data_IF_138890190609
#
_entry.id   IF_138890190609
#
_cell.length_a   1.000
_cell.length_b   1.000
_cell.length_c   1.000
_cell.angle_alpha   90.00
_cell.angle_beta   90.00
_cell.angle_gamma   90.00
#
_symmetry.space_group_name_H-M   'P 1'
#
loop_
_entity.id
_entity.type
_entity.pdbx_description
1 polymer ?
#
# COMPACT_ATOMS: atom_id res chain seq x y z
N UNK A 1 18.39 -24.37 -17.08
CA UNK A 1 17.32 -23.22 -17.85
C UNK A 1 16.42 -23.06 -17.88
N UNK A 2 15.18 -21.95 -18.13
CA UNK A 2 14.25 -22.36 -17.54
C UNK A 2 13.69 -21.35 -16.22
N UNK A 3 13.25 -19.72 -16.81
CA UNK A 3 13.12 -18.67 -15.70
C UNK A 3 12.63 -19.30 -14.50
N UNK A 4 12.76 -18.69 -13.31
CA UNK A 4 12.39 -19.02 -11.78
C UNK A 4 11.07 -17.40 -11.98
N UNK A 5 11.57 -16.45 -13.11
CA UNK A 5 11.31 -15.33 -12.67
C UNK A 5 9.71 -15.30 -12.59
N UNK A 6 8.62 -16.17 -13.34
CA UNK A 6 7.71 -15.84 -13.75
C UNK A 6 6.67 -15.61 -12.78
N UNK A 7 6.86 -16.71 -11.44
CA UNK A 7 6.20 -16.83 -9.94
C UNK A 7 6.40 -15.90 -8.86
N UNK A 8 7.89 -15.34 -9.09
CA UNK A 8 8.28 -14.35 -8.19
C UNK A 8 7.40 -12.96 -7.44
N UNK A 9 6.75 -11.71 -8.35
CA UNK A 9 5.59 -10.94 -8.04
C UNK A 9 4.15 -11.74 -7.28
N UNK A 10 4.13 -12.80 -7.52
CA UNK A 10 2.50 -13.19 -6.69
C UNK A 10 3.51 -13.86 -5.12
N UNK A 11 5.09 -14.34 -5.29
CA UNK A 11 5.20 -14.62 -4.00
C UNK A 11 5.60 -13.23 -3.22
N UNK A 12 5.98 -12.29 -3.59
CA UNK A 12 5.84 -11.37 -2.71
C UNK A 12 4.50 -10.82 -1.95
N UNK A 13 3.41 -10.79 -3.14
CA UNK A 13 1.98 -10.69 -2.45
C UNK A 13 1.89 -11.69 -1.72
N UNK A 14 1.50 -12.95 -1.89
CA UNK A 14 1.52 -14.05 -0.72
C UNK A 14 2.47 -13.21 0.75
N UNK A 15 3.86 -13.29 0.37
CA UNK A 15 4.79 -12.97 1.79
C UNK A 15 4.40 -12.44 2.48
N UNK A 16 3.66 -10.84 1.83
CA UNK A 16 3.23 -9.73 2.44
C UNK A 16 1.75 -9.99 3.12
N UNK A 17 0.94 -10.90 2.51
CA UNK A 17 0.02 -10.87 2.72
C UNK A 17 0.02 -11.83 4.25
N UNK A 18 0.88 -13.00 4.04
CA UNK A 18 1.05 -13.59 5.33
C UNK A 18 1.22 -13.36 6.58
N UNK A 19 2.67 -12.45 6.12
CA UNK A 19 3.34 -11.41 7.07
C UNK A 19 1.94 -10.60 7.59
N UNK A 20 1.25 -9.86 7.21
CA UNK A 20 0.36 -9.21 7.95
C UNK A 20 -0.94 -9.96 8.60
N UNK A 21 -1.30 -11.23 7.79
CA UNK A 21 -2.33 -12.08 8.37
C UNK A 21 -1.50 -12.70 10.29
N UNK A 22 0.11 -12.60 9.94
CA UNK A 22 0.69 -12.99 11.12
C UNK A 22 0.74 -11.73 12.23
N UNK A 23 0.46 -10.72 11.83
CA UNK A 23 0.64 -9.33 12.49
C UNK A 23 2.13 -8.65 12.32
N UNK A 24 3.34 -9.11 11.91
CA UNK A 24 4.38 -8.83 11.17
C UNK A 24 4.34 -7.90 10.07
N UNK A 25 3.48 -6.62 10.69
CA UNK A 25 3.27 -5.38 9.87
C UNK A 25 4.73 -5.19 8.76
N UNK A 26 5.72 -5.43 9.75
CA UNK A 26 7.28 -4.58 9.00
C UNK A 26 7.10 -5.46 8.20
N UNK A 27 7.50 -6.97 8.05
CA UNK A 27 7.37 -7.86 6.68
C UNK A 27 6.96 -7.49 5.82
N UNK A 28 5.37 -7.72 6.35
CA UNK A 28 4.52 -7.29 5.42
C UNK A 28 5.01 -6.09 4.05
N UNK A 29 5.15 -4.73 5.02
CA UNK A 29 5.94 -3.71 4.26
C UNK A 29 6.80 -4.04 3.72
N UNK A 30 7.74 -4.22 3.96
CA UNK A 30 8.79 -5.20 3.49
C UNK A 30 8.39 -5.75 2.08
N UNK A 31 7.68 -6.57 1.87
CA UNK A 31 7.36 -7.31 0.95
C UNK A 31 6.48 -6.77 -0.13
N UNK A 32 5.62 -6.18 0.44
CA UNK A 32 4.56 -5.09 -0.64
C UNK A 32 5.74 -3.69 -1.48
N UNK A 33 6.61 -3.51 -0.71
CA UNK A 33 7.70 -2.41 -1.01
C UNK A 33 8.94 -3.18 -2.26
N UNK A 34 8.82 -3.96 -1.57
CA UNK A 34 10.42 -4.54 -2.71
C UNK A 34 9.19 -5.25 -4.07
N UNK A 35 8.14 -5.28 -3.98
CA UNK A 35 7.06 -5.86 -5.24
C UNK A 35 7.07 -4.81 -6.22
N UNK A 36 6.76 -3.25 -5.36
CA UNK A 36 6.41 -1.94 -6.14
C UNK A 36 8.03 -1.54 -6.69
N UNK A 37 8.85 -1.69 -6.03
CA UNK A 37 9.85 -1.33 -6.00
C UNK A 37 10.69 -2.30 -7.92
N UNK A 38 10.69 -3.58 -7.74
CA UNK A 38 10.86 -4.40 -8.13
C UNK A 38 9.73 -4.74 -10.04
N UNK A 39 8.31 -4.87 -9.31
CA UNK A 39 7.83 -4.58 -10.98
C UNK A 39 6.60 -3.87 -10.54
N UNK A 40 7.41 -1.89 -11.28
CA UNK A 40 6.42 -1.60 -11.59
C UNK A 40 6.26 -1.41 -12.78
N UNK A 41 4.75 -1.52 -13.54
CA UNK A 41 3.95 -1.44 -14.23
C UNK A 41 3.50 -2.63 -14.25
N UNK A 42 3.84 -3.47 -13.16
CA UNK A 42 3.31 -5.13 -13.42
C UNK A 42 2.01 -5.03 -13.35
N UNK A 43 0.94 -6.14 -13.74
CA UNK A 43 -0.85 -5.73 -13.78
C UNK A 43 -1.10 -6.08 -12.19
N UNK A 44 -0.41 -6.19 -11.06
CA UNK A 44 -0.49 -6.87 -9.79
C UNK A 44 0.12 -5.46 -9.05
N UNK A 45 0.59 -4.39 -9.70
CA UNK A 45 1.63 -3.58 -8.65
C UNK A 45 -0.24 -2.81 -8.22
N UNK A 46 -1.29 -2.33 -8.69
CA UNK A 46 -2.37 -1.59 -7.89
C UNK A 46 -2.30 -2.48 -6.59
N UNK A 47 -2.29 -3.35 -6.55
CA UNK A 47 -2.91 -4.61 -5.40
C UNK A 47 -1.88 -4.57 -4.41
N UNK A 48 -0.29 -4.28 -4.91
CA UNK A 48 0.69 -4.70 -4.21
C UNK A 48 0.58 -2.94 -2.98
N UNK A 49 0.49 -2.43 -4.65
CA UNK A 49 0.18 -0.45 -3.15
C UNK A 49 -1.12 -0.41 -2.60
N UNK A 50 -1.90 -1.04 -2.99
CA UNK A 50 -3.03 -1.06 -1.85
C UNK A 50 -2.74 -1.47 -0.57
N UNK A 51 -1.79 -3.08 -1.10
CA UNK A 51 -1.69 -3.67 0.29
C UNK A 51 -0.51 -2.77 1.20
N UNK A 52 0.38 -2.28 0.62
CA UNK A 52 1.45 -1.40 1.10
C UNK A 52 0.57 -0.16 1.93
N UNK A 53 -0.33 0.58 0.99
CA UNK A 53 -1.29 1.59 1.90
C UNK A 53 -1.83 1.22 2.86
N UNK A 54 -2.39 0.28 2.89
CA UNK A 54 -2.88 -0.49 4.10
C UNK A 54 -2.18 -0.94 5.61
N UNK A 55 -0.85 -1.51 4.91
CA UNK A 55 0.18 -2.20 6.08
C UNK A 55 0.64 -0.86 6.90
N UNK A 56 0.93 0.22 5.91
CA UNK A 56 1.03 1.79 7.12
C UNK A 56 0.04 2.36 7.41
N UNK A 57 -0.88 2.09 7.43
CA UNK A 57 -2.54 2.70 7.71
C UNK A 57 -2.34 1.66 9.34
N UNK A 58 -2.09 -0.03 9.28
CA UNK A 58 -1.98 -0.58 10.56
C UNK A 58 -0.51 -0.39 11.09
N UNK A 59 0.50 0.08 10.35
CA UNK A 59 1.94 0.52 11.34
C UNK A 59 1.31 1.75 12.16
N UNK A 60 0.62 2.91 11.37
CA UNK A 60 0.44 3.94 12.52
C UNK A 60 0.97 5.20 11.75
N UNK A 61 1.91 4.40 10.42
CA UNK A 61 2.52 5.43 9.34
C UNK A 61 1.58 5.89 8.89
N UNK A 62 1.08 6.97 9.02
CA UNK A 62 0.20 7.68 8.22
C UNK A 62 0.64 8.74 7.37
N UNK A 63 1.60 9.03 7.24
CA UNK A 63 2.41 9.52 6.54
C UNK A 63 2.93 8.91 4.96
N UNK A 64 2.86 7.63 4.86
CA UNK A 64 3.55 7.18 4.06
C UNK A 64 2.24 6.31 3.87
N UNK A 65 1.36 6.12 4.32
CA UNK A 65 -0.22 5.42 3.88
C UNK A 65 -0.65 6.68 2.94
N UNK A 66 -0.70 7.63 3.24
CA UNK A 66 -1.02 9.49 2.37
C UNK A 66 -0.02 9.16 0.92
N UNK A 67 1.17 9.00 1.67
CA UNK A 67 1.84 8.88 -0.30
C UNK A 67 1.82 8.01 -1.11
N UNK A 68 1.38 6.68 -0.39
CA UNK A 68 1.21 5.42 -1.39
C UNK A 68 -0.26 5.79 -1.83
N UNK A 69 -1.20 6.31 -1.12
CA UNK A 69 -2.56 6.48 -1.84
C UNK A 69 -2.29 7.95 -2.97
N UNK A 70 -1.92 8.74 -2.82
CA UNK A 70 -2.22 9.61 -3.75
C UNK A 70 -0.66 8.89 -5.12
N UNK A 71 0.12 8.14 -4.54
CA UNK A 71 0.26 7.49 -6.04
C UNK A 71 -0.16 6.63 -6.35
N UNK A 72 -1.42 5.90 -5.45
CA UNK A 72 -2.62 5.04 -6.16
C UNK A 72 -3.79 5.83 -7.35
N UNK A 73 -3.42 7.06 -6.62
CA UNK A 73 -4.88 8.23 -7.57
C UNK A 73 -4.37 8.73 -8.77
N UNK A 74 -3.25 9.10 -8.66
CA UNK A 74 -1.96 9.21 -9.93
C UNK A 74 -2.27 8.11 -11.10
N UNK A 75 -1.68 6.89 -10.85
CA UNK A 75 -1.40 6.17 -11.21
C UNK A 75 -2.18 5.07 -11.77
N UNK A 76 -3.66 5.28 -11.26
CA UNK A 76 -4.25 4.29 -11.51
C UNK A 76 -5.84 4.80 -11.61
N UNK A 77 -6.08 5.86 -12.36
CA UNK A 77 -7.10 7.20 -12.15
C UNK A 77 -8.45 6.18 -12.19
N UNK A 78 -9.76 6.57 -12.03
CA UNK A 78 -11.14 6.19 -12.48
C UNK A 78 -10.84 4.32 -12.09
N UNK A 79 -10.04 4.11 -11.23
CA UNK A 79 -10.34 2.48 -10.56
C UNK A 79 -10.57 2.05 -9.16
N UNK A 80 -11.65 0.99 -9.08
CA UNK A 80 -11.49 0.97 -7.64
C UNK A 80 -10.49 0.88 -6.50
N UNK A 81 -9.56 0.64 -7.00
CA UNK A 81 -8.12 1.25 -5.82
C UNK A 81 -7.75 2.78 -6.01
N UNK A 82 -8.16 3.64 -6.71
CA UNK A 82 -8.14 4.72 -7.19
C UNK A 82 -9.65 5.07 -5.72
N UNK A 83 -10.80 4.64 -6.17
CA UNK A 83 -11.65 5.32 -4.55
C UNK A 83 -11.20 4.69 -3.20
N UNK A 84 -10.88 3.26 -3.20
CA UNK A 84 -10.31 2.87 -1.45
C UNK A 84 -9.24 3.94 -1.05
N UNK A 85 -8.25 4.36 -2.51
CA UNK A 85 -6.99 5.03 -2.15
C UNK A 85 -7.78 6.81 -1.26
N UNK A 86 -8.59 6.97 -2.52
CA UNK A 86 -9.27 8.57 -1.84
C UNK A 86 -9.91 8.30 -0.61
N UNK A 87 -10.25 7.51 -0.40
CA UNK A 87 -11.40 7.38 0.66
C UNK A 87 -10.32 7.65 1.64
N UNK A 88 -9.16 7.07 2.09
CA UNK A 88 -8.06 7.21 3.03
C UNK A 88 -7.64 9.01 2.96
N UNK A 89 -6.90 8.93 1.94
CA UNK A 89 -6.63 10.81 1.51
C UNK A 89 -7.82 11.51 2.64
N UNK A 90 -9.34 11.34 1.96
CA UNK A 90 -10.41 12.22 2.27
C UNK A 90 -10.48 12.24 4.04
N UNK A 91 -10.60 10.79 4.60
CA UNK A 91 -10.23 10.65 6.16
C UNK A 91 -8.92 11.11 6.92
N UNK A 92 -7.76 10.91 6.14
CA UNK A 92 -6.73 11.23 6.52
C UNK A 92 -6.56 12.95 6.55
N UNK A 93 -7.35 14.16 5.91
CA UNK A 93 -7.45 15.21 5.48
C UNK A 93 -8.16 15.80 6.58
N UNK A 94 -8.99 15.11 6.80
CA UNK A 94 -10.60 15.74 8.17
C UNK A 94 -9.59 15.23 9.60
N UNK A 95 -8.65 14.50 10.26
CA UNK A 95 -8.03 14.38 10.75
C UNK A 95 -7.04 15.34 11.79
N UNK A 96 -6.46 16.10 10.13
CA UNK A 96 -4.96 17.21 10.51
C UNK A 96 -6.24 18.49 10.57
N UNK A 97 -7.51 18.59 10.57
CA UNK A 97 -8.33 19.58 10.45
C UNK A 97 -9.51 19.59 12.09
N UNK A 98 -9.28 18.80 13.06
CA UNK A 98 -9.18 18.97 14.17
C UNK A 98 -8.48 20.14 14.70
N UNK A 99 -9.07 21.51 15.14
CA UNK A 99 -8.55 22.51 15.68
C UNK A 99 -7.66 22.05 16.95
N UNK A 100 -6.37 22.13 16.82
CA UNK A 100 -5.73 22.58 18.21
C UNK A 100 -6.86 22.76 19.37
N UNK A 101 -7.59 22.15 20.10
CA UNK A 101 -7.87 22.68 21.44
C UNK A 101 -7.12 23.23 22.04
N UNK A 102 -7.48 24.79 22.38
CA UNK A 102 -6.48 25.46 23.18
C UNK A 102 -6.81 24.81 24.86
N UNK A 103 -5.51 24.82 25.64
CA UNK A 103 -5.55 24.68 27.35
C UNK A 103 -4.67 26.14 27.51
#
# INVERSE_FOLDING_TARGET
GGRPAAFVPLGYLLLGQAARASGDIPAAIRAFRDFTGKYRGHALEPMALEMLMQSYVEAGDMAKARETAEHITISNPNTEWAKRAETLLSTAGQEGAMPSAHR
#
